data_IF_557959538867
#
_entry.id   IF_557959538867
#
_cell.length_a   1.000
_cell.length_b   1.000
_cell.length_c   1.000
_cell.angle_alpha   90.00
_cell.angle_beta   90.00
_cell.angle_gamma   90.00
#
_symmetry.space_group_name_H-M   'P 1'
#
loop_
_entity.id
_entity.type
_entity.pdbx_description
1 polymer ?
#
# COMPACT_ATOMS: atom_id res chain seq x y z
N UNK A 1 -14.26 -15.60 34.33
CA UNK A 1 -14.20 -15.13 32.78
C UNK A 1 -14.44 -13.58 32.47
N UNK A 2 -14.24 -12.52 33.76
CA UNK A 2 -13.72 -11.16 33.26
C UNK A 2 -12.43 -10.79 33.64
N UNK A 3 -11.34 -12.15 33.93
CA UNK A 3 -9.89 -11.57 33.81
C UNK A 3 -9.25 -11.08 32.53
N UNK A 4 -9.70 -13.03 31.86
CA UNK A 4 -9.37 -12.40 30.31
C UNK A 4 -9.74 -11.70 29.59
N UNK A 5 -10.44 -10.94 29.44
CA UNK A 5 -11.30 -10.18 28.71
C UNK A 5 -10.24 -8.50 29.18
N UNK A 6 -10.32 -8.46 30.22
CA UNK A 6 -9.24 -7.62 30.79
C UNK A 6 -7.95 -7.61 30.17
N UNK A 7 -7.35 -9.03 30.23
CA UNK A 7 -6.13 -8.79 29.39
C UNK A 7 -5.86 -8.52 27.85
N UNK A 8 -7.46 -9.64 27.40
CA UNK A 8 -6.89 -9.20 25.88
C UNK A 8 -7.57 -7.35 25.71
N UNK A 9 -8.17 -6.88 26.41
CA UNK A 9 -8.35 -5.23 26.75
C UNK A 9 -6.84 -4.62 26.31
N UNK A 10 -6.14 -5.10 27.48
CA UNK A 10 -4.68 -4.33 27.99
C UNK A 10 -4.16 -4.42 26.79
N UNK A 11 -3.82 -5.60 26.35
CA UNK A 11 -3.05 -6.45 24.70
C UNK A 11 -3.38 -5.50 24.20
N UNK A 12 -4.79 -4.68 23.28
CA UNK A 12 -4.89 -4.48 22.52
C UNK A 12 -4.62 -2.70 22.60
N UNK A 13 -4.60 -2.08 23.73
CA UNK A 13 -4.24 -0.84 24.05
C UNK A 13 -2.53 -0.80 23.73
N UNK A 14 -2.11 -1.88 24.66
CA UNK A 14 -0.49 -1.49 23.80
C UNK A 14 -0.01 -1.85 22.63
N UNK A 15 -0.65 -2.30 21.76
CA UNK A 15 -0.43 -2.81 20.58
C UNK A 15 -0.71 -1.26 19.51
N UNK A 16 -1.55 -0.45 20.22
CA UNK A 16 -1.68 0.76 19.66
C UNK A 16 -0.85 1.89 19.65
N UNK A 17 0.18 1.47 21.00
CA UNK A 17 1.43 2.28 21.43
C UNK A 17 2.65 2.48 21.02
N UNK A 18 2.36 2.35 19.57
CA UNK A 18 4.26 2.60 18.58
C UNK A 18 4.30 3.94 18.54
N UNK A 19 5.53 4.33 19.14
CA UNK A 19 6.01 5.42 18.99
C UNK A 19 6.25 5.63 17.62
N UNK A 20 5.66 7.30 17.18
CA UNK A 20 5.76 8.09 16.08
C UNK A 20 7.04 8.11 16.17
N UNK A 21 8.22 7.62 15.20
CA UNK A 21 9.20 8.96 15.38
C UNK A 21 8.87 9.32 14.21
N UNK A 22 8.93 10.52 14.32
CA UNK A 22 8.72 11.69 12.91
C UNK A 22 9.80 12.06 12.41
N UNK A 23 11.07 12.08 11.74
CA UNK A 23 12.15 11.81 11.51
C UNK A 23 12.64 11.34 10.40
N UNK A 24 12.37 10.74 9.66
CA UNK A 24 12.45 9.58 8.41
C UNK A 24 11.66 8.98 7.56
N UNK A 25 10.53 9.60 6.59
CA UNK A 25 9.46 8.82 6.14
C UNK A 25 10.37 7.96 4.92
N UNK A 26 10.70 7.11 5.43
CA UNK A 26 11.68 5.61 5.26
C UNK A 26 10.22 5.16 4.49
N UNK A 27 8.57 4.37 5.09
CA UNK A 27 8.19 3.94 5.03
C UNK A 27 7.13 4.50 4.91
N UNK A 28 5.77 4.27 4.40
CA UNK A 28 4.53 4.82 4.73
C UNK A 28 3.68 3.36 4.35
N UNK A 29 2.48 3.21 5.14
CA UNK A 29 1.57 2.30 4.44
C UNK A 29 0.41 2.70 4.76
N UNK A 30 -0.02 2.66 4.16
CA UNK A 30 -2.12 3.10 3.96
C UNK A 30 -3.16 1.98 2.89
N UNK A 31 -4.33 2.83 2.98
CA UNK A 31 -5.25 1.84 1.71
C UNK A 31 -5.19 3.00 0.75
N UNK A 32 -5.34 2.35 -0.48
CA UNK A 32 -5.98 2.25 -1.80
C UNK A 32 -7.02 2.66 -2.18
N UNK A 33 -7.74 3.35 -2.30
CA UNK A 33 -9.36 3.62 -3.01
C UNK A 33 -9.34 4.15 -4.15
N UNK A 34 -9.94 3.70 -5.18
CA UNK A 34 -10.18 3.79 -6.24
C UNK A 34 -11.08 2.56 -6.95
N UNK A 35 -10.45 2.37 -8.06
CA UNK A 35 -11.32 0.92 -9.06
C UNK A 35 -10.77 0.10 -8.67
N UNK A 36 -9.52 0.17 -8.00
CA UNK A 36 -9.23 -1.09 -7.33
C UNK A 36 -9.09 -0.94 -5.56
N UNK A 37 -9.81 -0.87 -4.73
CA UNK A 37 -9.68 -0.88 -3.34
C UNK A 37 -8.28 -2.34 -3.16
N UNK A 38 -7.37 -1.38 -2.13
CA UNK A 38 -5.82 -2.00 -1.43
C UNK A 38 -5.23 -1.54 -0.31
N UNK A 39 -4.24 -2.38 -0.26
CA UNK A 39 -3.50 -1.53 0.94
C UNK A 39 -1.69 -1.38 0.06
N UNK A 40 -1.52 -0.09 0.11
CA UNK A 40 -0.45 0.32 0.00
C UNK A 40 1.08 0.11 0.54
N UNK A 41 1.93 -0.28 0.50
CA UNK A 41 3.34 -0.08 1.25
C UNK A 41 4.44 0.40 0.60
N UNK A 42 4.55 1.53 1.15
CA UNK A 42 5.32 2.19 -0.10
C UNK A 42 6.95 2.53 1.18
N UNK A 43 7.48 2.39 0.67
CA UNK A 43 9.53 2.37 0.69
C UNK A 43 10.14 2.91 0.13
N UNK A 44 10.81 3.87 0.81
CA UNK A 44 11.92 5.22 0.31
C UNK A 44 13.58 4.35 0.16
N UNK A 45 14.24 4.30 -0.76
CA UNK A 45 15.58 3.78 -1.14
C UNK A 45 16.10 4.53 -1.28
N UNK A 46 15.89 5.58 -1.92
CA UNK A 46 16.61 7.14 -1.82
C UNK A 46 15.63 8.18 -1.65
N UNK A 47 15.81 9.56 -1.57
CA UNK A 47 15.46 10.85 -1.34
C UNK A 47 14.41 11.01 -2.37
N UNK A 48 14.83 10.11 -4.08
CA UNK A 48 14.22 10.56 -5.39
C UNK A 48 13.55 9.22 -5.68
N UNK A 49 13.41 8.52 -4.62
CA UNK A 49 13.49 6.72 -5.03
C UNK A 49 12.45 6.14 -4.59
N UNK A 50 11.57 5.29 -4.75
CA UNK A 50 10.79 4.68 -4.09
C UNK A 50 10.60 3.59 -4.24
N UNK A 51 10.33 2.24 -3.67
CA UNK A 51 9.87 0.83 -4.34
C UNK A 51 8.42 0.69 -3.05
N UNK A 52 6.89 0.44 -4.08
CA UNK A 52 5.35 0.69 -3.61
C UNK A 52 4.76 -0.84 -4.02
N UNK A 53 4.81 -1.80 -3.00
CA UNK A 53 3.83 -2.83 -3.34
C UNK A 53 2.27 -2.78 -2.57
N UNK A 54 1.68 -2.98 -3.92
CA UNK A 54 0.09 -2.13 -3.94
C UNK A 54 -0.80 -4.09 -3.70
N UNK A 55 -1.32 -4.40 -3.28
CA UNK A 55 -2.49 -5.67 -2.40
C UNK A 55 -3.75 -5.24 -2.63
N UNK A 56 -4.14 -5.47 -3.78
CA UNK A 56 -5.74 -5.34 -3.95
C UNK A 56 -6.47 -6.93 -3.70
N UNK A 57 -7.62 -6.76 -3.16
CA UNK A 57 -8.04 -8.05 -2.91
C UNK A 57 -9.52 -7.92 -2.27
N UNK A 58 -10.52 -8.83 -3.23
CA UNK A 58 -11.47 -8.79 -3.36
C UNK A 58 -12.24 -9.92 -3.48
N UNK A 59 -13.62 -10.69 -3.26
CA UNK A 59 -14.19 -11.67 -3.44
C UNK A 59 -14.36 -12.40 -4.64
N UNK A 60 -13.65 -11.32 -5.69
CA UNK A 60 -13.86 -12.39 -7.22
C UNK A 60 -12.51 -12.28 -7.89
N UNK A 61 -11.26 -11.30 -7.19
CA UNK A 61 -9.76 -10.81 -7.84
C UNK A 61 -8.73 -10.85 -6.14
N UNK A 62 -7.83 -11.03 -6.84
CA UNK A 62 -6.73 -10.75 -5.99
C UNK A 62 -5.52 -10.35 -6.97
N UNK A 63 -5.31 -9.05 -6.68
CA UNK A 63 -3.76 -8.52 -7.52
C UNK A 63 -2.74 -8.06 -6.80
N UNK A 64 -1.39 -8.20 -6.72
CA UNK A 64 -0.56 -7.80 -6.20
C UNK A 64 0.15 -7.00 -7.51
N UNK A 65 0.67 -5.82 -7.35
CA UNK A 65 1.52 -4.96 -7.91
C UNK A 65 2.76 -4.15 -7.20
N UNK A 66 3.74 -4.68 -8.11
CA UNK A 66 5.36 -3.95 -7.13
C UNK A 66 5.11 -2.79 -8.16
N UNK A 67 5.71 -1.45 -8.20
CA UNK A 67 6.29 -0.37 -8.48
C UNK A 67 7.40 0.05 -8.05
N UNK A 68 8.17 0.30 -9.12
CA UNK A 68 9.59 1.44 -8.81
C UNK A 68 8.99 2.60 -8.90
N UNK A 69 9.17 3.69 -7.82
CA UNK A 69 8.94 4.82 -8.10
C UNK A 69 9.68 5.88 -7.90
N UNK A 70 9.83 7.12 -8.76
CA UNK A 70 10.23 8.20 -8.79
C UNK A 70 9.47 9.55 -8.43
N UNK A 71 10.24 10.10 -7.66
CA UNK A 71 9.60 11.09 -6.61
C UNK A 71 10.18 12.15 -6.92
N UNK A 72 9.94 13.55 -6.71
CA UNK A 72 10.51 14.81 -6.58
C UNK A 72 9.72 15.86 -6.05
N UNK A 73 10.03 17.15 -5.21
CA UNK A 73 9.35 17.89 -5.06
C UNK A 73 8.51 18.82 -5.93
N UNK A 74 7.19 19.67 -5.76
CA UNK A 74 6.89 20.15 -7.04
C UNK A 74 7.02 21.92 -6.84
N UNK A 75 7.74 22.50 -7.44
CA UNK A 75 8.40 23.66 -7.56
C UNK A 75 7.38 24.67 -7.15
N UNK A 76 7.44 25.31 -6.08
CA UNK A 76 6.54 26.04 -5.08
C UNK A 76 5.71 26.11 -3.95
N UNK A 77 5.50 24.67 -4.26
CA UNK A 77 4.76 24.03 -3.20
C UNK A 77 5.42 23.34 -2.06
N UNK A 78 4.98 23.79 0.02
CA UNK A 78 5.89 22.19 0.18
C UNK A 78 4.63 21.49 1.01
N UNK A 79 5.58 20.37 1.12
CA UNK A 79 5.15 18.97 1.22
C UNK A 79 4.73 18.21 -0.09
N UNK A 80 4.06 18.89 -1.17
CA UNK A 80 3.87 18.35 -2.23
C UNK A 80 4.68 17.71 -3.51
N UNK A 81 4.80 16.86 -3.74
CA UNK A 81 5.63 15.76 -4.56
C UNK A 81 5.20 15.21 -5.77
N UNK A 82 5.55 15.03 -6.89
CA UNK A 82 4.98 14.34 -7.84
C UNK A 82 6.15 13.26 -8.04
N UNK A 83 4.94 11.63 -8.58
CA UNK A 83 6.13 10.47 -8.86
C UNK A 83 5.65 9.73 -10.21
N UNK A 84 6.39 9.35 -11.06
CA UNK A 84 6.19 8.63 -11.88
C UNK A 84 7.13 7.10 -11.71
N UNK A 85 6.14 5.87 -11.57
CA UNK A 85 6.52 4.74 -11.43
C UNK A 85 6.16 3.56 -12.81
N UNK A 86 7.09 2.48 -12.68
CA UNK A 86 7.26 1.92 -13.54
C UNK A 86 6.93 0.51 -12.28
N UNK A 87 6.38 -1.10 -12.98
CA UNK A 87 6.31 -1.98 -12.30
C UNK A 87 5.56 -3.15 -13.05
N UNK A 88 5.15 -4.56 -12.36
CA UNK A 88 4.09 -5.32 -12.57
C UNK A 88 2.82 -5.73 -11.55
N UNK A 89 2.23 -6.27 -12.49
CA UNK A 89 1.05 -6.93 -11.27
C UNK A 89 1.27 -8.56 -11.80
N UNK A 90 0.64 -9.20 -10.61
CA UNK A 90 0.42 -10.65 -10.84
C UNK A 90 -0.90 -10.78 -10.08
N UNK A 91 -1.26 -11.66 -10.31
CA UNK A 91 -2.95 -11.86 -9.89
C UNK A 91 -3.58 -13.06 -10.48
N UNK A 92 -5.17 -12.82 -9.48
CA UNK A 92 -6.14 -14.32 -10.32
C UNK A 92 -7.33 -13.90 -10.01
N UNK A 93 -7.75 -14.06 -11.67
CA UNK A 93 -9.78 -13.75 -11.10
C UNK A 93 -10.06 -15.58 -10.62
N UNK A 94 -11.03 -15.49 -9.96
CA UNK A 94 -12.03 -16.44 -9.49
C UNK A 94 -13.03 -16.32 -10.69
N UNK A 95 -13.39 -16.99 -11.51
CA UNK A 95 -14.29 -17.15 -12.27
C UNK A 95 -15.04 -18.39 -12.38
N UNK A 96 -16.06 -18.02 -11.66
CA UNK A 96 -17.29 -18.87 -10.95
C UNK A 96 -16.85 -19.69 -9.85
N UNK A 97 -17.59 -20.59 -9.04
CA UNK A 97 -17.20 -21.49 -7.92
C UNK A 97 -17.47 -22.91 -8.57
N UNK A 98 -17.64 -23.04 -9.50
CA UNK A 98 -17.96 -24.53 -9.94
C UNK A 98 -17.15 -25.09 -11.22
N UNK A 99 -16.52 -24.52 -11.45
CA UNK A 99 -15.13 -24.30 -12.20
C UNK A 99 -14.32 -23.76 -12.06
N UNK A 100 -13.12 -24.76 -11.46
CA UNK A 100 -11.84 -24.08 -11.27
C UNK A 100 -11.01 -23.32 -12.56
N UNK A 101 -10.94 -22.90 -12.97
CA UNK A 101 -10.88 -22.08 -14.31
C UNK A 101 -10.11 -20.80 -13.74
N UNK A 102 -8.96 -21.18 -12.68
CA UNK A 102 -8.50 -19.47 -12.38
C UNK A 102 -7.38 -19.39 -13.57
N UNK A 103 -7.91 -17.75 -13.43
CA UNK A 103 -6.82 -16.57 -15.04
C UNK A 103 -6.10 -16.15 -14.13
N UNK A 104 -5.31 -16.59 -14.69
CA UNK A 104 -3.52 -15.93 -13.95
C UNK A 104 -3.34 -14.61 -14.60
N UNK A 105 -3.86 -13.44 -14.15
CA UNK A 105 -3.10 -11.88 -14.27
C UNK A 105 -2.46 -11.72 -14.23
N UNK A 106 -0.93 -11.66 -15.27
CA UNK A 106 0.26 -10.81 -15.19
C UNK A 106 0.36 -9.44 -16.35
N UNK A 107 1.11 -8.60 -15.78
CA UNK A 107 1.13 -7.27 -16.64
C UNK A 107 2.19 -6.37 -16.34
N UNK A 108 2.31 -5.66 -17.30
CA UNK A 108 2.73 -3.95 -16.81
C UNK A 108 2.71 -3.25 -16.41
N UNK A 109 2.91 -2.61 -15.53
CA UNK A 109 1.97 -1.28 -14.63
C UNK A 109 2.89 -0.19 -15.30
N UNK A 110 1.98 1.11 -15.32
CA UNK A 110 2.67 2.44 -15.12
C UNK A 110 2.17 3.41 -14.18
N UNK A 111 2.51 4.14 -13.33
CA UNK A 111 1.68 5.04 -12.45
C UNK A 111 2.25 6.48 -12.73
N UNK A 112 1.37 7.56 -12.58
CA UNK A 112 1.98 8.81 -11.93
C UNK A 112 0.74 9.28 -11.24
N UNK A 113 1.31 10.44 -10.25
CA UNK A 113 0.68 10.93 -9.66
C UNK A 113 1.24 12.15 -8.35
N UNK A 114 0.47 12.52 -7.69
CA UNK A 114 1.04 13.73 -6.62
C UNK A 114 0.59 12.89 -5.57
N UNK A 115 1.71 13.12 -4.29
CA UNK A 115 1.60 13.00 -3.01
C UNK A 115 1.95 14.35 -2.40
N UNK A 116 1.18 14.52 -1.09
CA UNK A 116 0.91 15.54 -0.51
C UNK A 116 1.15 14.56 1.02
N UNK A 117 2.47 15.60 1.70
CA UNK A 117 2.63 14.88 2.95
C UNK A 117 1.72 16.18 4.03
N UNK A 118 0.88 15.39 4.92
CA UNK A 118 -0.10 16.10 5.84
C UNK A 118 1.45 16.61 7.33
N UNK A 119 1.47 17.87 7.50
CA UNK A 119 2.24 17.88 8.55
C UNK A 119 1.62 17.30 10.09
#
# INVERSE_FOLDING_TARGET
MKLKKFFFAALLITAFTTTLQAQSYNSAFGVRLGYDNGLTLKKFLAPASAAEFILSASPRHFQLTGLYEYQQPVEGTSNLDWYLGIGAHLGGIHKNRDNYDGALLLGADVIAGLEYIFP
#
